data_IF_233031304439
#
_entry.id   IF_233031304439
#
_cell.length_a   1.000
_cell.length_b   1.000
_cell.length_c   1.000
_cell.angle_alpha   90.00
_cell.angle_beta   90.00
_cell.angle_gamma   90.00
#
_symmetry.space_group_name_H-M   'P 1'
#
loop_
_entity.id
_entity.type
_entity.pdbx_description
1 polymer ?
#
# COMPACT_ATOMS: atom_id res chain seq x y z
N UNK A 1 -16.77 -12.87 -8.82
CA UNK A 1 -16.08 -11.79 -8.82
C UNK A 1 -14.54 -11.86 -7.97
N UNK A 2 -13.68 -11.45 -8.72
CA UNK A 2 -12.54 -11.18 -8.47
C UNK A 2 -11.81 -10.39 -7.30
N UNK A 3 -11.39 -11.27 -5.98
CA UNK A 3 -11.00 -11.14 -5.25
C UNK A 3 -10.24 -9.85 -4.84
N UNK A 4 -9.15 -10.46 -5.76
CA UNK A 4 -7.88 -9.59 -5.90
C UNK A 4 -8.10 -8.23 -6.45
N UNK A 5 -8.98 -8.38 -7.45
CA UNK A 5 -9.73 -6.91 -8.30
C UNK A 5 -10.32 -5.87 -6.92
N UNK A 6 -11.04 -6.04 -6.16
CA UNK A 6 -12.03 -6.02 -5.19
C UNK A 6 -11.13 -5.38 -4.39
N UNK A 7 -9.71 -6.28 -3.81
CA UNK A 7 -9.12 -5.74 -3.05
C UNK A 7 -8.01 -4.66 -3.68
N UNK A 8 -7.87 -4.62 -4.53
CA UNK A 8 -6.68 -3.19 -5.54
C UNK A 8 -7.88 -2.41 -4.99
N UNK A 9 -8.86 -2.43 -5.82
CA UNK A 9 -9.90 -1.29 -5.56
C UNK A 9 -10.15 -0.39 -3.70
N UNK A 10 -10.08 -1.26 -3.09
CA UNK A 10 -9.72 -0.99 -1.65
C UNK A 10 -8.33 -0.42 -1.41
N UNK A 11 -7.59 -0.60 -1.74
CA UNK A 11 -6.12 -0.73 -1.56
C UNK A 11 -5.68 0.93 -2.29
N UNK A 12 -6.18 1.12 -3.58
CA UNK A 12 -6.36 2.47 -4.20
C UNK A 12 -7.31 3.73 -3.35
N UNK A 13 -8.32 3.43 -3.01
CA UNK A 13 -9.21 4.15 -2.73
C UNK A 13 -8.99 4.63 -1.12
N UNK A 14 -8.36 3.97 -0.08
CA UNK A 14 -7.11 4.08 0.78
C UNK A 14 -6.28 5.44 0.50
N UNK A 15 -5.30 4.86 -0.31
CA UNK A 15 -3.86 5.31 -0.70
C UNK A 15 -4.43 6.68 -1.15
N UNK A 16 -5.37 6.79 -1.90
CA UNK A 16 -5.98 7.92 -2.60
C UNK A 16 -6.54 9.13 -1.90
N UNK A 17 -6.61 8.69 -0.13
CA UNK A 17 -7.02 9.63 0.77
C UNK A 17 -5.74 10.24 1.54
N UNK A 18 -4.42 10.04 1.33
CA UNK A 18 -3.28 10.27 1.99
C UNK A 18 -2.22 10.68 0.72
N UNK A 19 -2.14 10.25 -0.31
CA UNK A 19 -1.16 10.81 -1.37
C UNK A 19 -1.20 11.96 -1.14
N UNK A 20 -0.64 12.31 -1.40
CA UNK A 20 -0.54 14.24 -2.16
C UNK A 20 -0.67 14.48 -3.50
N UNK A 21 -1.01 15.59 -3.74
CA UNK A 21 -1.52 16.03 -5.30
C UNK A 21 -0.48 15.57 -5.93
N UNK A 22 -0.92 15.16 -7.23
CA UNK A 22 0.11 15.08 -8.37
C UNK A 22 1.04 13.83 -8.69
N UNK A 23 0.80 13.06 -6.97
CA UNK A 23 1.18 11.76 -6.72
C UNK A 23 0.48 10.60 -7.65
N UNK A 24 0.97 9.44 -7.82
CA UNK A 24 0.42 8.28 -8.46
C UNK A 24 0.70 7.27 -7.71
N UNK A 25 -0.10 6.29 -8.10
CA UNK A 25 -0.23 4.35 -7.20
C UNK A 25 0.02 4.24 -8.71
N UNK A 26 0.34 2.99 -8.25
CA UNK A 26 0.92 1.41 -9.23
C UNK A 26 0.74 0.88 -8.71
N UNK A 27 0.48 -0.58 -9.21
CA UNK A 27 0.04 -2.02 -8.93
C UNK A 27 1.33 -2.67 -9.60
N UNK A 28 2.57 -3.25 -8.73
CA UNK A 28 3.49 -4.34 -8.97
C UNK A 28 4.36 -3.40 -9.75
N UNK A 29 4.47 -2.54 -10.69
CA UNK A 29 5.47 -1.55 -11.61
C UNK A 29 5.18 -0.03 -11.69
N UNK A 30 6.23 0.87 -11.59
CA UNK A 30 5.64 2.08 -12.40
C UNK A 30 6.10 2.38 -13.28
N UNK A 31 5.30 3.01 -14.07
CA UNK A 31 5.72 3.48 -15.71
C UNK A 31 7.10 4.61 -14.87
N UNK A 32 7.73 4.45 -16.40
CA UNK A 32 9.07 4.89 -16.82
C UNK A 32 8.94 6.89 -16.03
N UNK A 33 7.54 7.71 -16.79
CA UNK A 33 7.33 8.82 -16.53
C UNK A 33 6.72 8.92 -15.10
N UNK A 34 6.84 8.47 -13.98
CA UNK A 34 6.26 8.47 -12.96
C UNK A 34 6.61 9.94 -12.17
N UNK A 35 6.05 10.09 -11.09
CA UNK A 35 6.17 11.98 -10.50
C UNK A 35 7.40 11.58 -9.57
N UNK A 36 7.25 12.60 -8.63
CA UNK A 36 8.69 12.60 -8.03
C UNK A 36 8.24 11.34 -6.66
N UNK A 37 6.72 11.85 -6.43
CA UNK A 37 6.16 11.12 -5.12
C UNK A 37 4.93 10.10 -5.84
N UNK A 38 5.64 8.71 -5.55
CA UNK A 38 4.54 7.65 -6.15
C UNK A 38 4.53 6.34 -5.27
N UNK A 39 3.76 5.79 -4.90
CA UNK A 39 3.84 4.40 -4.28
C UNK A 39 3.79 3.25 -5.40
N UNK A 40 4.13 2.39 -5.29
CA UNK A 40 3.86 0.97 -5.91
C UNK A 40 3.60 -0.02 -4.95
N UNK A 41 2.06 -0.70 -4.91
CA UNK A 41 2.14 -1.72 -4.58
C UNK A 41 1.50 -3.24 -4.72
N UNK A 42 2.07 -3.99 -3.89
CA UNK A 42 1.53 -5.75 -4.49
C UNK A 42 1.06 -6.32 -3.38
N UNK A 43 0.54 -7.00 -4.33
CA UNK A 43 -0.80 -7.94 -2.86
C UNK A 43 -0.58 -9.86 -3.28
N UNK A 44 0.23 -10.52 -2.44
CA UNK A 44 -0.11 -11.87 -2.97
C UNK A 44 -0.57 -12.47 -1.91
N UNK A 45 -1.59 -13.38 -2.23
CA UNK A 45 -2.44 -14.68 -1.59
C UNK A 45 -1.53 -15.39 -1.16
N UNK A 46 -1.81 -15.19 0.38
CA UNK A 46 -0.53 -16.49 1.06
C UNK A 46 -1.59 -17.54 1.84
N UNK A 47 -2.85 -17.30 1.72
CA UNK A 47 -4.00 -18.48 2.52
C UNK A 47 -5.27 -17.78 2.33
N UNK A 48 -5.66 -19.19 1.86
CA UNK A 48 -7.43 -19.00 2.15
C UNK A 48 -7.49 -20.45 3.08
N UNK A 49 -8.71 -20.01 4.00
CA UNK A 49 -9.31 -20.89 4.94
C UNK A 49 -10.69 -20.16 5.50
N UNK A 50 -11.52 -20.96 5.92
CA UNK A 50 -12.96 -20.67 5.90
C UNK A 50 -13.46 -20.03 5.47
N UNK A 51 -12.99 -19.32 4.05
CA UNK A 51 -13.80 -18.26 3.62
C UNK A 51 -13.26 -17.16 3.52
N UNK A 52 -11.80 -17.02 4.59
CA UNK A 52 -11.21 -16.12 4.47
C UNK A 52 -9.77 -16.23 3.41
N UNK A 53 -9.30 -14.71 2.89
CA UNK A 53 -8.46 -15.07 2.22
C UNK A 53 -7.32 -13.82 2.44
N UNK A 54 -6.32 -14.32 3.07
CA UNK A 54 -4.79 -13.61 3.62
C UNK A 54 -4.13 -13.71 2.65
N UNK A 55 -3.84 -12.11 2.54
CA UNK A 55 -2.79 -11.34 1.84
C UNK A 55 -1.78 -11.13 2.49
N UNK A 56 -0.59 -10.71 1.71
CA UNK A 56 0.52 -9.59 2.25
C UNK A 56 0.48 -8.75 1.48
N UNK A 57 0.18 -7.31 1.47
CA UNK A 57 -0.19 -6.18 1.11
C UNK A 57 1.22 -5.56 1.59
N UNK A 58 1.98 -5.18 -0.05
CA UNK A 58 3.39 -4.62 0.81
C UNK A 58 3.23 -2.76 -0.23
N UNK A 59 3.46 -2.22 0.68
CA UNK A 59 3.54 -0.63 -0.20
C UNK A 59 4.52 0.09 -0.39
N UNK A 60 5.48 0.62 -0.95
CA UNK A 60 6.23 0.90 -1.47
C UNK A 60 6.15 2.43 -1.99
N UNK A 61 6.64 3.09 -1.05
CA UNK A 61 6.65 4.91 -0.62
C UNK A 61 8.09 5.52 -1.36
N UNK A 62 7.95 6.00 -2.73
CA UNK A 62 9.33 6.78 -3.32
C UNK A 62 8.99 7.95 -3.02
N UNK A 63 10.10 8.18 -3.00
CA UNK A 63 10.72 10.37 -3.06
C UNK A 63 11.93 10.25 -3.92
N UNK A 64 12.28 11.64 -3.94
CA UNK A 64 13.63 11.18 -4.49
C UNK A 64 13.90 12.87 -3.57
N UNK A 65 15.41 13.23 -3.53
CA UNK A 65 16.25 14.38 -2.78
C UNK A 65 16.70 13.60 -1.43
N UNK A 66 17.14 14.83 -0.98
CA UNK A 66 18.44 14.29 0.53
C UNK A 66 17.00 14.48 1.77
N UNK A 67 16.23 15.38 1.63
CA UNK A 67 15.19 15.68 3.16
C UNK A 67 14.19 14.72 2.87
N UNK A 68 14.42 13.68 4.46
CA UNK A 68 13.68 12.68 4.57
C UNK A 68 12.22 12.90 5.34
N UNK A 69 11.92 13.81 5.68
CA UNK A 69 10.98 14.40 6.21
C UNK A 69 9.44 14.49 5.42
N UNK A 70 9.66 14.48 4.23
CA UNK A 70 8.02 14.31 3.70
C UNK A 70 7.85 12.96 3.35
N UNK A 71 8.70 12.11 3.26
CA UNK A 71 8.20 10.67 3.05
C UNK A 71 8.14 10.01 4.31
N UNK A 72 9.09 10.14 5.44
CA UNK A 72 8.50 9.61 6.48
C UNK A 72 6.81 9.92 7.04
N UNK A 73 6.26 11.43 6.87
CA UNK A 73 5.28 12.25 7.49
C UNK A 73 4.03 11.40 6.31
N UNK A 74 4.22 10.79 4.99
CA UNK A 74 3.61 10.08 3.88
C UNK A 74 4.00 8.56 4.36
N UNK A 75 4.63 7.99 5.01
CA UNK A 75 4.64 6.95 5.56
C UNK A 75 3.69 6.90 6.69
N UNK A 76 4.01 7.52 7.25
CA UNK A 76 3.04 7.78 8.65
C UNK A 76 1.68 7.97 8.26
N UNK A 77 1.42 8.68 7.39
CA UNK A 77 -0.04 8.73 6.95
C UNK A 77 -0.45 7.48 6.18
N UNK A 78 -0.08 6.86 5.65
CA UNK A 78 -0.27 5.42 4.91
C UNK A 78 -0.56 4.61 6.29
N UNK A 79 0.42 4.68 6.71
CA UNK A 79 0.40 3.59 8.56
C UNK A 79 -1.27 4.08 9.26
N UNK A 80 -1.27 4.85 9.35
CA UNK A 80 -2.59 5.74 9.97
C UNK A 80 -3.71 5.10 9.42
N UNK A 81 -3.62 5.11 8.00
CA UNK A 81 -4.79 5.31 7.28
C UNK A 81 -5.22 3.52 6.81
N UNK A 82 -4.32 2.75 7.04
CA UNK A 82 -4.44 1.03 6.65
C UNK A 82 -4.55 0.39 7.89
N UNK A 83 -3.32 0.80 9.00
CA UNK A 83 -3.93 -0.06 10.42
C UNK A 83 -4.60 -0.28 10.85
N UNK A 84 -4.98 -1.21 11.27
CA UNK A 84 -6.73 -1.47 12.13
C UNK A 84 -7.82 -1.05 11.16
N UNK A 85 -7.63 -0.90 9.68
CA UNK A 85 -8.77 -0.13 9.28
C UNK A 85 -9.82 -1.36 8.58
N UNK A 86 -11.06 -1.74 8.92
CA UNK A 86 -12.08 -2.50 8.77
C UNK A 86 -12.47 -1.18 7.19
N UNK A 87 -12.81 -1.81 6.36
CA UNK A 87 -13.28 -1.19 5.52
C UNK A 87 -14.82 -2.29 4.66
N UNK A 88 -15.63 -1.96 4.52
CA UNK A 88 -16.58 -2.40 4.03
C UNK A 88 -17.03 -1.95 2.74
N UNK A 89 -17.20 -3.16 1.80
CA UNK A 89 -18.19 -2.60 0.56
C UNK A 89 -19.18 -3.75 0.66
N UNK A 90 -20.00 -3.57 -0.50
CA UNK A 90 -21.09 -4.17 -1.09
C UNK A 90 -20.57 -6.12 -0.86
N UNK A 91 -19.67 -6.29 -1.64
CA UNK A 91 -19.32 -7.52 -1.88
C UNK A 91 -18.36 -8.48 -0.66
N UNK A 92 -17.64 -6.84 -0.08
CA UNK A 92 -16.60 -7.84 0.78
C UNK A 92 -16.30 -7.31 2.07
N UNK A 93 -15.22 -7.26 3.39
CA UNK A 93 -15.11 -7.00 4.04
C UNK A 93 -13.61 -7.15 3.99
N UNK A 94 -13.04 -5.96 4.49
CA UNK A 94 -11.75 -5.92 4.34
C UNK A 94 -10.94 -5.54 5.80
N UNK A 95 -9.92 -6.30 6.33
CA UNK A 95 -9.26 -5.85 7.41
C UNK A 95 -7.56 -6.25 7.17
N UNK A 96 -7.19 -4.65 7.38
CA UNK A 96 -5.78 -4.70 7.44
C UNK A 96 -5.02 -4.49 9.21
N UNK A 97 -3.51 -4.85 8.88
CA UNK A 97 -2.82 -4.98 10.18
C UNK A 97 -1.34 -4.71 9.78
N UNK A 98 -0.58 -3.57 10.38
CA UNK A 98 0.29 -3.79 10.11
C UNK A 98 1.57 -4.56 10.52
N UNK A 99 2.56 -5.00 9.70
CA UNK A 99 3.54 -5.99 10.30
C UNK A 99 4.41 -5.53 10.36
N UNK A 100 5.01 -4.49 9.41
CA UNK A 100 6.09 -3.87 9.54
C UNK A 100 6.38 -2.80 8.39
N UNK A 101 7.38 -1.94 8.98
CA UNK A 101 8.06 -0.82 8.53
C UNK A 101 9.19 -0.27 8.32
N UNK A 102 9.65 -0.47 7.08
CA UNK A 102 11.06 -0.07 7.00
C UNK A 102 11.58 0.46 5.73
N UNK A 103 12.95 0.80 5.88
CA UNK A 103 13.63 1.93 5.41
C UNK A 103 14.18 0.88 4.09
N UNK A 104 14.43 1.15 2.89
CA UNK A 104 15.19 0.38 1.93
C UNK A 104 16.10 1.29 1.40
N UNK A 105 17.25 0.62 1.39
CA UNK A 105 18.54 1.65 0.72
C UNK A 105 18.42 1.79 -0.54
N UNK A 106 18.72 2.44 -1.17
CA UNK A 106 18.86 2.58 -2.98
C UNK A 106 20.39 2.76 -3.06
N UNK A 107 20.35 2.06 -4.39
CA UNK A 107 21.82 2.07 -5.56
C UNK A 107 22.07 3.90 -5.08
N UNK A 108 21.29 4.29 -5.67
CA UNK A 108 21.13 6.07 -5.98
C UNK A 108 20.98 6.67 -5.14
N UNK A 109 21.75 7.28 -4.04
CA UNK A 109 21.49 8.08 -2.92
C UNK A 109 19.92 9.20 -2.52
N UNK A 110 20.15 9.43 -3.60
CA UNK A 110 18.81 10.35 -3.88
C UNK A 110 17.75 9.93 -4.11
N UNK A 111 17.44 8.47 -4.23
CA UNK A 111 16.02 7.52 -4.21
C UNK A 111 15.60 7.36 -2.49
N UNK A 112 14.67 7.89 -2.42
CA UNK A 112 13.89 7.55 -1.21
C UNK A 112 13.01 6.76 -1.20
N UNK A 113 13.25 5.45 -0.25
CA UNK A 113 12.19 4.36 -0.24
C UNK A 113 11.67 3.72 1.22
N UNK A 114 10.58 4.14 1.06
CA UNK A 114 9.67 3.09 2.61
C UNK A 114 9.02 2.50 2.12
N UNK A 115 9.35 1.08 2.72
CA UNK A 115 8.04 -0.10 2.59
C UNK A 115 7.65 -0.72 4.36
N UNK A 116 5.93 -0.50 3.89
CA UNK A 116 4.99 -0.97 4.58
C UNK A 116 4.37 -2.39 4.44
N UNK A 117 4.39 -3.26 5.25
CA UNK A 117 4.23 -4.40 4.49
C UNK A 117 2.93 -4.87 5.47
N UNK A 118 1.70 -5.24 5.38
CA UNK A 118 0.17 -5.25 6.47
C UNK A 118 0.08 -6.62 5.81
N UNK A 119 -0.90 -7.67 6.82
CA UNK A 119 -1.33 -8.45 6.25
C UNK A 119 -2.54 -7.91 6.65
N UNK A 120 -3.61 -8.59 5.66
CA UNK A 120 -5.00 -8.72 4.72
C UNK A 120 -5.70 -9.30 4.66
N UNK A 121 -6.82 -9.18 5.64
CA UNK A 121 -7.74 -10.28 5.53
C UNK A 121 -9.11 -10.03 4.75
N UNK A 122 -9.60 -10.55 3.76
CA UNK A 122 -10.58 -10.08 3.04
C UNK A 122 -11.75 -11.83 3.22
N UNK A 123 -12.81 -10.88 3.65
CA UNK A 123 -13.99 -11.66 3.78
C UNK A 123 -15.10 -11.76 2.79
N UNK A 124 -15.56 -12.28 2.08
CA UNK A 124 -17.12 -12.28 1.57
C UNK A 124 -18.24 -11.97 1.96
N UNK A 125 -19.27 -10.97 2.06
CA UNK A 125 -20.25 -10.55 2.02
C UNK A 125 -21.27 -11.17 2.18
#
# INVERSE_FOLDING_TARGET
MNKTLALRTVVVSLLGTVMPDGAKTYYQQAQKDHPKIYAVYTLDLIDLTDGRYTYELEINVMDYGTDTSTIEDLADSIQKAFDKKVQLTEDVGVYFYIDRRNTVEEEDRSSLRRRLTFSTYLYER
#
